data_IF_961084529457
#
_entry.id   IF_961084529457
#
_cell.length_a   1.000
_cell.length_b   1.000
_cell.length_c   1.000
_cell.angle_alpha   90.00
_cell.angle_beta   90.00
_cell.angle_gamma   90.00
#
_symmetry.space_group_name_H-M   'P 1'
#
loop_
_entity.id
_entity.type
_entity.pdbx_description
1 polymer ?
#
# COMPACT_ATOMS: atom_id res chain seq x y z
N UNK A 1 -8.27 -18.76 2.01
CA UNK A 1 -9.31 -17.35 1.65
C UNK A 1 -8.95 -16.15 0.66
N UNK A 2 -9.51 -16.04 -0.32
CA UNK A 2 -9.24 -14.65 -1.21
C UNK A 2 -8.99 -13.34 -1.10
N UNK A 3 -7.72 -13.78 0.25
CA UNK A 3 -7.70 -12.78 1.39
C UNK A 3 -7.07 -11.53 0.48
N UNK A 4 -7.11 -10.77 -0.45
CA UNK A 4 -6.13 -9.46 -0.90
C UNK A 4 -5.60 -8.41 0.70
N UNK A 5 -4.17 -8.07 -0.03
CA UNK A 5 -3.63 -7.57 1.01
C UNK A 5 -4.17 -6.14 1.42
N UNK A 6 -4.03 -5.81 2.74
CA UNK A 6 -3.99 -4.79 3.43
C UNK A 6 -2.87 -4.12 4.07
N UNK A 7 -2.40 -2.69 4.23
CA UNK A 7 -1.46 -2.17 4.49
C UNK A 7 -2.08 -1.56 6.01
N UNK A 8 -1.10 -2.16 7.25
CA UNK A 8 -1.34 -1.34 8.65
C UNK A 8 -0.80 -0.33 8.56
N UNK A 9 -1.66 0.73 8.77
CA UNK A 9 -1.16 1.89 9.97
C UNK A 9 -0.54 2.19 11.41
N UNK A 10 0.59 1.61 11.38
CA UNK A 10 0.93 1.82 13.12
C UNK A 10 0.78 2.83 13.74
N UNK A 11 1.09 4.34 13.11
CA UNK A 11 0.51 5.58 13.73
C UNK A 11 -0.42 5.75 13.97
N UNK A 12 -1.96 5.89 12.76
CA UNK A 12 -3.11 5.98 13.45
C UNK A 12 -4.01 4.71 13.54
N UNK A 13 -2.58 3.71 13.78
CA UNK A 13 -3.55 2.41 14.35
C UNK A 13 -4.91 1.61 13.41
N UNK A 14 -4.91 1.51 12.71
CA UNK A 14 -5.84 1.33 11.49
C UNK A 14 -5.47 0.62 10.44
N UNK A 15 -6.37 0.59 9.35
CA UNK A 15 -5.96 -0.25 8.36
C UNK A 15 -6.17 1.09 7.32
N UNK A 16 -4.90 0.65 6.49
CA UNK A 16 -4.97 2.09 5.26
C UNK A 16 -5.00 1.51 3.76
N UNK A 17 -5.50 2.58 3.09
CA UNK A 17 -5.85 2.61 1.61
C UNK A 17 -7.33 1.23 1.86
N UNK A 18 -7.56 0.50 0.47
CA UNK A 18 -8.37 -0.20 -0.14
C UNK A 18 -7.52 -1.62 -0.24
N UNK A 19 -8.00 -2.79 0.09
CA UNK A 19 -7.47 -4.29 0.09
C UNK A 19 -7.09 -4.38 -1.62
N UNK A 20 -5.76 -5.05 -1.35
CA UNK A 20 -4.81 -4.90 -2.49
C UNK A 20 -5.22 -6.23 -3.07
N UNK A 21 -5.44 -6.93 -4.76
CA UNK A 21 -5.26 -7.98 -5.46
C UNK A 21 -3.68 -8.78 -4.81
N UNK A 22 -2.85 -7.66 -5.28
CA UNK A 22 -1.37 -8.18 -5.73
C UNK A 22 -0.31 -7.84 -3.74
N UNK A 23 0.65 -8.31 -3.34
CA UNK A 23 0.94 -7.94 -2.24
C UNK A 23 1.64 -6.47 -2.17
N UNK A 24 1.65 -5.59 -2.12
CA UNK A 24 2.09 -4.05 -2.21
C UNK A 24 3.46 -4.18 -1.56
N UNK A 25 4.23 -4.73 -1.53
CA UNK A 25 5.74 -5.14 -0.92
C UNK A 25 6.44 -3.69 -1.24
N UNK A 26 6.56 -3.18 -2.78
CA UNK A 26 7.09 -1.73 -3.26
C UNK A 26 6.85 -1.15 -1.92
N UNK A 27 5.36 -0.95 -2.02
CA UNK A 27 4.45 0.34 -0.92
C UNK A 27 5.16 0.02 0.42
N UNK A 28 4.60 -0.79 1.04
CA UNK A 28 5.40 -1.54 2.36
C UNK A 28 6.98 -0.92 2.59
N UNK A 29 7.65 -1.21 1.51
CA UNK A 29 9.36 -1.18 1.74
C UNK A 29 8.95 0.17 1.61
N UNK A 30 8.50 1.47 0.93
CA UNK A 30 9.19 2.52 1.43
C UNK A 30 7.91 3.41 2.39
N UNK A 31 6.90 2.72 2.96
CA UNK A 31 6.27 3.34 3.95
C UNK A 31 7.22 3.12 5.13
N UNK A 32 7.94 2.09 5.08
CA UNK A 32 9.21 1.33 6.21
C UNK A 32 10.69 2.02 6.22
N UNK A 33 11.04 2.67 5.17
CA UNK A 33 11.82 3.24 4.61
C UNK A 33 11.94 4.22 4.29
N UNK A 34 11.97 5.80 3.43
CA UNK A 34 12.55 6.96 3.37
C UNK A 34 10.96 7.65 3.66
N UNK A 35 10.07 6.88 3.17
CA UNK A 35 8.60 7.60 3.55
C UNK A 35 8.51 8.51 3.03
N UNK A 36 9.04 8.64 1.72
CA UNK A 36 8.78 9.66 0.32
C UNK A 36 7.37 9.72 -0.03
N UNK A 37 6.93 10.50 0.02
CA UNK A 37 5.45 11.29 0.05
C UNK A 37 5.26 10.97 -1.50
N UNK A 38 5.99 11.75 -2.78
CA UNK A 38 5.90 11.78 -4.02
C UNK A 38 5.75 9.82 -3.86
N UNK A 39 6.96 9.28 -4.47
CA UNK A 39 6.85 7.47 -4.36
C UNK A 39 5.51 6.77 -4.07
N UNK A 40 5.25 6.96 -2.67
CA UNK A 40 4.30 6.48 -2.17
C UNK A 40 2.75 6.76 -2.83
N UNK A 41 2.71 8.34 -3.31
CA UNK A 41 1.54 8.72 -4.33
C UNK A 41 1.92 7.49 -5.30
N UNK A 42 2.89 7.48 -6.29
CA UNK A 42 3.10 6.95 -7.23
C UNK A 42 2.42 5.50 -7.53
N UNK A 43 2.91 4.68 -6.37
CA UNK A 43 2.91 3.51 -5.84
C UNK A 43 1.20 3.47 -5.75
N UNK A 44 0.70 4.08 -4.92
CA UNK A 44 -0.71 3.99 -5.02
C UNK A 44 -1.64 4.12 -6.06
N UNK A 45 -1.20 5.20 -7.07
CA UNK A 45 -1.80 4.99 -8.42
C UNK A 45 -1.76 3.87 -8.88
N UNK A 46 -0.39 3.47 -9.16
CA UNK A 46 0.27 1.56 -10.04
C UNK A 46 -0.75 0.35 -9.37
N UNK A 47 -1.21 1.02 -8.45
CA UNK A 47 -1.66 -0.45 -7.43
C UNK A 47 -3.46 0.05 -7.81
N UNK A 48 -3.24 1.77 -7.88
CA UNK A 48 -5.30 1.15 -8.13
C UNK A 48 -5.56 0.92 -9.86
N UNK A 49 -4.79 1.26 -10.30
CA UNK A 49 -4.58 1.11 -11.92
C UNK A 49 -4.35 -0.40 -12.41
N UNK A 50 -4.12 -1.03 -11.69
CA UNK A 50 -3.52 -2.67 -11.31
C UNK A 50 -4.70 -3.57 -11.09
N UNK A 51 -5.46 -2.56 -10.14
CA UNK A 51 -6.81 -3.67 -9.87
C UNK A 51 -8.13 -3.67 -10.66
N UNK A 52 -8.14 -3.93 -12.20
CA UNK A 52 -8.86 -3.05 -13.13
C UNK A 52 -9.01 -4.57 -14.25
#
# INVERSE_FOLDING_TARGET
MPGGWRVWDNKARRWWGEQYEVQPDDLVAELNGAGDYARITALLRHYRTAKR
#
